data_IF_065561188067
#
_entry.id   IF_065561188067
#
_cell.length_a   1.000
_cell.length_b   1.000
_cell.length_c   1.000
_cell.angle_alpha   90.00
_cell.angle_beta   90.00
_cell.angle_gamma   90.00
#
_symmetry.space_group_name_H-M   'P 1'
#
loop_
_entity.id
_entity.type
_entity.pdbx_description
1 polymer ?
#
# COMPACT_ATOMS: atom_id res chain seq x y z
N UNK A 1 -5.59 -12.47 -5.14
CA UNK A 1 -5.04 -13.57 -5.86
C UNK A 1 -5.04 -13.76 -7.64
N UNK A 2 -3.99 -14.39 -8.10
CA UNK A 2 -3.75 -14.64 -9.24
C UNK A 2 -4.93 -15.71 -10.15
N UNK A 3 -5.63 -16.47 -9.37
CA UNK A 3 -6.53 -16.88 -9.96
C UNK A 3 -8.15 -15.93 -9.81
N UNK A 4 -8.08 -15.34 -8.76
CA UNK A 4 -9.40 -14.21 -8.74
C UNK A 4 -9.09 -12.94 -9.93
N UNK A 5 -8.24 -12.88 -10.33
CA UNK A 5 -7.35 -11.51 -11.07
C UNK A 5 -7.82 -12.58 -12.54
N UNK A 6 -7.31 -13.68 -12.92
CA UNK A 6 -7.63 -14.20 -14.07
C UNK A 6 -8.76 -14.50 -14.30
N UNK A 7 -9.99 -15.28 -13.39
CA UNK A 7 -11.23 -14.81 -13.62
C UNK A 7 -12.01 -13.58 -13.60
N UNK A 8 -11.81 -12.91 -13.07
CA UNK A 8 -12.31 -11.75 -13.67
C UNK A 8 -12.01 -10.73 -14.98
N UNK A 9 -11.20 -11.19 -15.93
CA UNK A 9 -10.45 -10.52 -16.85
C UNK A 9 -10.05 -11.69 -18.08
N UNK A 10 -9.96 -12.61 -17.92
CA UNK A 10 -10.25 -13.52 -18.78
C UNK A 10 -11.47 -13.62 -19.91
N UNK A 11 -12.61 -13.07 -19.57
CA UNK A 11 -13.45 -12.71 -20.48
C UNK A 11 -13.60 -11.81 -21.47
N UNK A 12 -12.29 -11.34 -21.10
CA UNK A 12 -12.54 -9.91 -21.74
C UNK A 12 -10.69 -10.09 -22.87
N UNK A 13 -9.63 -10.95 -22.42
CA UNK A 13 -8.67 -10.61 -23.33
C UNK A 13 -9.15 -12.23 -24.21
N UNK A 14 -10.04 -13.12 -23.93
CA UNK A 14 -10.31 -13.91 -24.64
C UNK A 14 -11.11 -13.84 -25.89
N UNK A 15 -11.69 -12.54 -26.03
CA UNK A 15 -12.50 -12.22 -27.56
C UNK A 15 -11.32 -11.42 -28.06
N UNK A 16 -10.06 -11.70 -27.98
CA UNK A 16 -9.02 -10.97 -29.17
C UNK A 16 -8.23 -12.71 -29.66
N UNK A 17 -8.01 -12.92 -30.62
CA UNK A 17 -7.18 -14.25 -31.30
C UNK A 17 -5.99 -13.84 -31.26
N UNK A 18 -5.20 -12.45 -31.59
CA UNK A 18 -4.11 -12.09 -31.46
C UNK A 18 -3.47 -11.70 -30.03
N UNK A 19 -4.02 -12.06 -28.92
CA UNK A 19 -3.67 -11.59 -28.17
C UNK A 19 -2.81 -13.20 -27.01
N UNK A 20 -1.80 -12.40 -26.46
CA UNK A 20 -0.75 -13.20 -25.33
C UNK A 20 -0.80 -12.73 -23.91
N UNK A 21 -1.43 -13.31 -22.93
CA UNK A 21 -1.71 -13.08 -21.66
C UNK A 21 -1.20 -13.53 -20.92
N UNK A 22 0.20 -13.19 -20.16
CA UNK A 22 0.73 -13.99 -18.75
C UNK A 22 0.42 -12.99 -17.33
N UNK A 23 0.15 -14.08 -16.48
CA UNK A 23 -0.35 -13.35 -15.34
C UNK A 23 1.13 -13.77 -14.40
N UNK A 24 1.92 -13.36 -13.32
CA UNK A 24 2.90 -12.93 -12.91
C UNK A 24 2.16 -12.61 -11.71
N UNK A 25 2.70 -13.66 -10.28
CA UNK A 25 2.68 -12.61 -8.77
C UNK A 25 3.75 -12.53 -8.40
N UNK A 26 4.29 -11.25 -8.55
CA UNK A 26 5.50 -10.78 -7.58
C UNK A 26 5.14 -10.41 -5.75
N UNK A 27 6.65 -10.62 -5.20
CA UNK A 27 6.52 -10.66 -3.57
C UNK A 27 4.74 -9.97 -2.87
N UNK A 28 4.55 -8.62 -3.75
CA UNK A 28 3.46 -8.22 -3.23
C UNK A 28 2.09 -7.71 -4.14
N UNK A 29 2.03 -8.14 -5.98
CA UNK A 29 1.27 -7.55 -6.59
C UNK A 29 0.96 -8.48 -7.36
N UNK A 30 0.28 -8.53 -8.28
CA UNK A 30 -0.23 -8.89 -9.44
C UNK A 30 0.57 -8.23 -10.85
N UNK A 31 0.86 -9.10 -12.05
CA UNK A 31 1.82 -8.50 -12.81
C UNK A 31 0.62 -8.77 -14.12
N UNK A 32 0.02 -7.97 -15.06
CA UNK A 32 -0.55 -8.47 -16.18
C UNK A 32 0.53 -7.92 -17.43
N UNK A 33 0.82 -9.22 -18.32
CA UNK A 33 1.65 -8.61 -19.30
C UNK A 33 0.74 -8.96 -20.56
N UNK A 34 0.74 -8.19 -21.45
CA UNK A 34 -0.11 -8.17 -22.66
C UNK A 34 0.61 -8.16 -24.14
N UNK A 35 0.56 -9.00 -24.58
CA UNK A 35 1.41 -9.21 -26.06
C UNK A 35 0.39 -9.20 -27.25
N UNK A 36 0.02 -8.20 -28.49
CA UNK A 36 -0.55 -8.10 -29.63
C UNK A 36 0.35 -8.60 -30.44
N UNK A 37 -0.03 -9.72 -31.73
CA UNK A 37 0.69 -9.80 -32.98
C UNK A 37 -0.30 -8.96 -34.38
N UNK A 38 0.17 -7.91 -34.58
CA UNK A 38 -0.44 -7.35 -36.26
C UNK A 38 0.22 -7.26 -36.81
N UNK A 39 -0.28 -6.96 -37.86
CA UNK A 39 0.35 -6.28 -39.11
C UNK A 39 1.20 -5.23 -39.50
N UNK A 40 0.73 -4.34 -38.39
CA UNK A 40 1.46 -3.15 -38.21
C UNK A 40 1.49 -2.54 -36.80
N UNK A 41 2.86 -1.50 -36.20
CA UNK A 41 2.55 -1.22 -35.01
C UNK A 41 1.55 -0.49 -34.38
N UNK A 42 0.87 0.39 -34.86
CA UNK A 42 0.35 1.19 -34.62
C UNK A 42 -1.62 0.52 -34.11
N UNK A 43 -1.49 -0.52 -35.22
CA UNK A 43 -2.42 -1.69 -34.93
C UNK A 43 -2.61 -2.08 -33.60
N UNK A 44 -1.27 -2.79 -33.36
CA UNK A 44 -1.35 -3.39 -32.02
C UNK A 44 -1.03 -2.57 -31.33
N UNK A 45 -0.26 -1.45 -31.42
CA UNK A 45 -1.04 0.01 -30.21
C UNK A 45 -2.63 0.14 -29.68
N UNK A 46 -3.79 0.48 -30.75
CA UNK A 46 -4.10 0.73 -30.71
C UNK A 46 -5.47 -0.47 -29.75
N UNK A 47 -4.48 -2.10 -30.08
CA UNK A 47 -5.75 -2.92 -29.46
C UNK A 47 -5.26 -3.09 -28.30
N UNK A 48 -3.89 -3.31 -28.22
CA UNK A 48 -3.19 -3.36 -26.40
C UNK A 48 -3.73 -1.61 -25.86
N UNK A 49 -4.32 -0.69 -26.19
CA UNK A 49 -4.70 0.13 -25.45
C UNK A 49 -6.09 0.52 -25.44
N UNK A 50 -6.88 -0.40 -25.92
CA UNK A 50 -8.33 -0.90 -26.12
C UNK A 50 -8.30 -2.41 -24.63
N UNK A 51 -7.40 -2.82 -24.86
CA UNK A 51 -7.82 -4.51 -23.92
C UNK A 51 -7.27 -3.91 -22.56
N UNK A 52 -6.30 -2.90 -22.16
CA UNK A 52 -5.45 -2.70 -21.09
C UNK A 52 -6.56 -1.69 -20.26
N UNK A 53 -7.41 -0.89 -21.26
CA UNK A 53 -8.52 0.02 -21.04
C UNK A 53 -9.30 -0.98 -20.40
N UNK A 54 -10.02 -1.95 -21.16
CA UNK A 54 -11.21 -2.72 -20.32
C UNK A 54 -10.91 -3.11 -19.19
N UNK A 55 -9.44 -3.62 -19.66
CA UNK A 55 -9.19 -4.66 -18.19
C UNK A 55 -8.84 -3.72 -16.71
N UNK A 56 -8.52 -2.57 -17.20
CA UNK A 56 -8.38 -1.31 -16.24
C UNK A 56 -9.74 -1.07 -15.77
N UNK A 57 -10.70 -0.58 -16.43
CA UNK A 57 -12.36 -0.32 -16.18
C UNK A 57 -12.75 -1.80 -15.30
N UNK A 58 -11.95 -3.10 -15.22
CA UNK A 58 -12.74 -3.79 -15.24
C UNK A 58 -11.75 -4.07 -13.54
N UNK A 59 -10.81 -3.96 -13.18
CA UNK A 59 -10.38 -3.90 -11.76
C UNK A 59 -10.00 -3.12 -11.48
N UNK A 60 -10.52 -2.05 -11.86
CA UNK A 60 -10.07 -0.10 -10.72
C UNK A 60 -9.44 -0.15 -10.09
N UNK A 61 -9.51 0.37 -9.10
CA UNK A 61 -8.46 0.68 -7.97
C UNK A 61 -7.85 -0.62 -7.89
N UNK A 62 -7.76 -1.20 -8.09
CA UNK A 62 -6.68 -2.50 -7.78
C UNK A 62 -5.75 -2.51 -8.72
N UNK A 63 -5.56 -1.70 -10.05
CA UNK A 63 -4.65 -1.26 -10.79
C UNK A 63 -4.04 0.21 -10.13
N UNK A 64 -2.81 0.22 -10.01
CA UNK A 64 -2.23 1.12 -9.33
C UNK A 64 -1.31 1.59 -10.61
N UNK A 65 -0.51 0.94 -12.08
CA UNK A 65 0.26 0.82 -12.63
C UNK A 65 0.18 0.64 -14.15
N UNK A 66 0.33 0.86 -15.11
CA UNK A 66 0.00 0.61 -16.25
C UNK A 66 1.77 0.17 -16.82
N UNK A 67 2.68 0.59 -16.35
CA UNK A 67 4.18 0.60 -17.47
C UNK A 67 5.42 0.14 -16.60
N UNK A 68 4.53 -0.54 -15.48
CA UNK A 68 5.69 -1.71 -14.24
C UNK A 68 6.25 -0.49 -13.20
N UNK A 69 5.64 0.78 -13.18
CA UNK A 69 5.94 1.81 -11.93
C UNK A 69 5.71 1.15 -10.45
N UNK A 70 6.71 1.44 -9.82
CA UNK A 70 6.58 1.15 -8.64
C UNK A 70 5.16 2.01 -7.23
N UNK A 71 4.90 1.35 -6.71
CA UNK A 71 4.30 1.74 -5.74
C UNK A 71 4.90 3.51 -5.22
N UNK A 72 5.75 3.44 -4.97
CA UNK A 72 6.73 4.33 -4.52
C UNK A 72 6.83 5.42 -5.05
N UNK A 73 7.45 4.77 -6.71
CA UNK A 73 7.26 6.21 -7.42
C UNK A 73 5.71 6.52 -7.79
N UNK A 74 4.92 5.99 -7.68
CA UNK A 74 3.51 6.06 -7.88
C UNK A 74 3.06 7.53 -6.96
N UNK A 75 3.39 7.34 -5.62
CA UNK A 75 3.38 8.20 -4.70
C UNK A 75 3.83 9.23 -4.28
N UNK A 76 5.10 9.06 -4.65
CA UNK A 76 6.37 10.28 -5.05
C UNK A 76 5.29 11.73 -6.33
N UNK A 77 5.03 10.94 -7.50
CA UNK A 77 4.45 11.86 -8.39
C UNK A 77 3.06 12.15 -7.88
N UNK A 78 2.45 11.52 -7.03
CA UNK A 78 1.30 12.16 -6.58
C UNK A 78 1.55 13.27 -5.16
N UNK A 79 2.28 12.77 -4.61
CA UNK A 79 2.64 13.67 -3.44
C UNK A 79 3.24 15.30 -4.25
N UNK A 80 3.67 15.05 -4.99
CA UNK A 80 4.70 16.03 -5.89
C UNK A 80 3.65 16.80 -6.65
N UNK A 81 3.15 16.65 -7.68
CA UNK A 81 1.73 17.18 -8.17
C UNK A 81 0.98 17.68 -7.79
N UNK A 82 0.63 17.36 -6.27
CA UNK A 82 -0.22 17.80 -5.32
C UNK A 82 0.29 18.94 -4.09
N UNK A 83 1.48 18.91 -4.46
CA UNK A 83 2.27 20.32 -3.61
C UNK A 83 2.22 19.64 -1.66
N UNK A 84 1.84 17.99 -1.61
CA UNK A 84 1.98 17.25 -0.67
C UNK A 84 2.75 16.89 0.50
N UNK A 85 2.88 17.09 1.40
CA UNK A 85 3.98 16.32 2.45
C UNK A 85 3.75 14.76 3.03
N UNK A 86 4.33 14.31 3.66
CA UNK A 86 4.47 12.63 4.02
C UNK A 86 5.37 12.39 5.14
N UNK A 87 4.67 11.97 6.00
CA UNK A 87 5.83 11.45 7.22
C UNK A 87 5.03 10.15 7.34
N UNK A 88 6.06 9.17 8.00
CA UNK A 88 6.01 7.70 8.21
C UNK A 88 6.40 7.37 9.46
N UNK A 89 5.99 6.70 10.24
CA UNK A 89 5.22 5.59 11.83
C UNK A 89 5.85 4.09 11.28
N UNK A 90 6.35 4.00 12.02
CA UNK A 90 6.49 2.28 11.37
C UNK A 90 6.93 1.49 12.45
N UNK A 91 6.40 0.56 12.62
CA UNK A 91 6.82 -0.87 13.39
C UNK A 91 7.12 -1.96 13.13
N UNK A 92 6.24 -2.86 12.59
CA UNK A 92 6.42 -4.28 12.09
C UNK A 92 7.68 -4.37 10.73
N UNK A 93 7.52 -2.89 10.23
CA UNK A 93 8.15 -3.05 8.58
C UNK A 93 9.41 -2.68 9.42
N UNK A 94 9.94 -2.15 10.27
CA UNK A 94 11.32 -2.05 10.87
C UNK A 94 12.13 -0.57 10.09
N UNK A 95 11.53 0.44 9.18
CA UNK A 95 11.95 1.31 8.02
C UNK A 95 11.65 1.16 6.84
N UNK A 96 11.15 0.06 6.44
CA UNK A 96 10.90 -0.47 4.90
C UNK A 96 9.79 0.75 4.13
N UNK A 97 9.09 1.18 4.69
CA UNK A 97 8.61 2.19 3.81
C UNK A 97 9.51 3.72 3.56
N UNK A 98 9.91 4.15 4.80
CA UNK A 98 11.36 4.81 4.60
C UNK A 98 12.09 4.90 2.93
N UNK A 99 12.64 3.48 3.32
CA UNK A 99 13.69 3.04 2.51
C UNK A 99 13.07 2.67 1.38
N UNK A 100 11.91 2.30 1.41
CA UNK A 100 11.35 2.68 -0.66
C UNK A 100 11.06 3.96 -1.22
N UNK A 101 10.37 4.74 -0.11
CA UNK A 101 10.45 5.99 -0.12
C UNK A 101 11.65 6.61 -0.88
N UNK A 102 12.88 6.57 -0.02
CA UNK A 102 13.63 7.62 -0.26
C UNK A 102 14.49 6.50 -1.73
N UNK A 103 14.28 5.60 -2.02
CA UNK A 103 15.05 4.98 -3.20
C UNK A 103 14.42 5.65 -4.27
N UNK A 104 13.64 7.01 -4.68
CA UNK A 104 13.04 7.37 -5.49
C UNK A 104 13.94 8.65 -5.43
N UNK A 105 14.49 9.25 -6.69
CA UNK A 105 14.93 10.60 -6.71
C UNK A 105 13.81 11.56 -6.41
N UNK A 106 14.44 12.48 -6.01
CA UNK A 106 13.47 13.50 -5.51
C UNK A 106 12.61 13.42 -3.95
N UNK A 107 12.53 12.26 -3.25
CA UNK A 107 11.88 12.21 -2.11
C UNK A 107 11.91 13.26 -1.54
N UNK A 108 12.95 13.54 -1.13
CA UNK A 108 13.46 14.68 -0.15
C UNK A 108 11.77 16.21 -0.34
N UNK A 109 11.60 16.25 -1.69
CA UNK A 109 10.21 17.47 -1.50
C UNK A 109 9.05 16.45 -1.29
N UNK A 110 8.96 15.45 -0.69
CA UNK A 110 7.25 15.19 -0.12
C UNK A 110 7.43 14.21 0.84
N UNK A 111 8.67 13.54 1.46
CA UNK A 111 8.95 12.69 1.92
C UNK A 111 9.97 13.96 3.46
N UNK A 112 8.98 14.12 4.57
CA UNK A 112 9.68 14.77 5.36
C UNK A 112 10.19 14.00 6.63
N UNK A 113 9.48 12.98 7.27
CA UNK A 113 10.24 12.23 8.29
C UNK A 113 9.91 10.76 8.22
N UNK A 114 10.62 9.77 8.34
CA UNK A 114 10.12 8.70 8.91
C UNK A 114 10.66 8.48 10.50
N UNK A 115 10.11 7.64 11.33
CA UNK A 115 10.20 7.06 12.47
C UNK A 115 9.94 5.62 12.99
N UNK A 116 11.27 4.74 13.20
CA UNK A 116 11.07 3.55 13.56
C UNK A 116 10.50 3.56 14.85
N UNK A 117 9.49 3.10 15.58
CA UNK A 117 8.80 3.35 17.04
C UNK A 117 8.73 1.89 17.13
N UNK A 118 9.51 0.88 17.07
CA UNK A 118 9.27 -0.37 17.26
C UNK A 118 8.82 -1.36 18.84
N UNK A 119 9.37 -0.66 19.81
CA UNK A 119 9.26 -0.20 21.66
C UNK A 119 7.25 0.33 21.80
N UNK A 120 6.77 -0.10 22.93
CA UNK A 120 5.51 0.61 23.14
C UNK A 120 6.08 2.34 23.90
N UNK A 121 7.37 2.13 24.84
CA UNK A 121 7.59 3.48 25.09
C UNK A 121 8.43 4.40 23.69
N UNK A 122 8.89 3.37 22.98
CA UNK A 122 8.91 4.27 21.48
C UNK A 122 7.47 4.79 20.71
N UNK A 123 6.67 4.17 20.58
CA UNK A 123 5.21 4.95 20.07
C UNK A 123 4.66 5.82 21.37
N UNK A 124 4.77 5.81 22.18
CA UNK A 124 4.57 7.11 23.63
C UNK A 124 5.40 8.12 23.36
N UNK A 125 7.04 7.65 23.77
CA UNK A 125 7.88 9.36 23.86
C UNK A 125 7.94 10.11 22.25
N UNK A 126 7.92 8.88 21.19
CA UNK A 126 8.19 9.85 20.16
C UNK A 126 6.66 10.51 19.24
N UNK A 127 5.52 9.45 19.59
CA UNK A 127 4.10 9.60 18.74
C UNK A 127 3.38 10.61 19.74
N UNK A 128 3.28 10.75 21.01
CA UNK A 128 2.71 11.08 22.09
C UNK A 128 1.49 10.20 22.19
N UNK A 129 1.52 8.71 21.56
CA UNK A 129 0.62 7.78 21.98
C UNK A 129 0.01 7.76 23.34
N UNK A 130 -0.85 7.89 23.74
CA UNK A 130 -1.29 7.61 25.03
C UNK A 130 -1.39 6.61 25.62
N UNK A 131 -0.66 6.34 26.84
CA UNK A 131 -0.20 4.82 27.26
C UNK A 131 -1.59 3.82 27.22
N UNK A 132 -2.71 4.77 27.51
CA UNK A 132 -3.85 4.04 27.77
C UNK A 132 -4.35 3.43 26.72
N UNK A 133 -4.31 3.93 25.64
CA UNK A 133 -4.14 3.50 24.35
C UNK A 133 -3.91 1.72 24.18
N UNK A 134 -2.48 1.74 24.13
CA UNK A 134 -2.02 0.63 24.28
C UNK A 134 -2.10 -0.50 25.13
N UNK A 135 -2.88 0.13 26.48
CA UNK A 135 -2.49 -0.76 27.67
C UNK A 135 -4.18 -1.30 27.34
N UNK A 136 -4.96 -0.33 26.53
CA UNK A 136 -6.63 -1.22 26.43
C UNK A 136 -6.72 -1.66 25.43
N UNK A 137 -5.99 -1.71 24.39
CA UNK A 137 -6.16 -2.31 22.95
C UNK A 137 -5.12 -3.07 22.37
N UNK A 138 -3.97 -3.02 23.31
CA UNK A 138 -2.73 -3.75 22.61
C UNK A 138 -2.05 -2.64 21.66
N UNK A 139 -0.62 -2.89 21.59
CA UNK A 139 0.08 -2.36 19.96
C UNK A 139 -0.15 -2.58 18.71
N UNK A 140 -0.57 -4.19 18.94
CA UNK A 140 -1.50 -4.11 17.57
C UNK A 140 -2.72 -3.65 17.69
N UNK A 141 -3.07 -2.88 17.26
CA UNK A 141 -4.91 -2.79 17.29
C UNK A 141 -5.16 -1.34 16.00
N UNK A 142 -6.26 -1.09 16.14
CA UNK A 142 -6.44 0.01 15.16
C UNK A 142 -6.49 1.38 15.69
N UNK A 143 -6.75 1.30 17.23
CA UNK A 143 -5.96 2.95 17.85
C UNK A 143 -4.90 2.79 17.87
N UNK A 144 -4.25 1.82 18.15
CA UNK A 144 -2.61 2.14 18.08
C UNK A 144 -2.20 2.84 16.47
N UNK A 145 -2.50 1.94 15.88
CA UNK A 145 -2.66 2.66 14.03
C UNK A 145 -2.73 3.85 14.25
N UNK A 146 -4.16 4.18 14.50
CA UNK A 146 -4.81 5.65 14.29
C UNK A 146 -4.00 6.73 15.13
N UNK A 147 -3.57 6.65 16.47
CA UNK A 147 -2.39 7.20 17.33
C UNK A 147 -1.15 7.11 16.56
N UNK A 148 -0.68 6.27 16.11
CA UNK A 148 0.68 6.64 15.76
C UNK A 148 0.67 7.34 14.31
N UNK A 149 -0.33 7.10 13.81
CA UNK A 149 -0.17 7.98 11.99
C UNK A 149 -0.53 9.69 12.76
N UNK A 150 -1.66 9.76 13.31
CA UNK A 150 -2.26 10.92 13.82
C UNK A 150 -0.34 11.62 14.30
N UNK A 151 -0.11 11.07 15.62
CA UNK A 151 0.98 11.61 15.87
C UNK A 151 2.49 11.59 15.01
N UNK A 152 2.55 11.09 14.14
CA UNK A 152 3.45 11.30 13.31
C UNK A 152 2.99 12.33 12.48
N UNK A 153 1.96 12.72 11.96
CA UNK A 153 1.37 13.61 11.15
C UNK A 153 2.00 15.38 11.71
N UNK A 154 1.52 15.22 12.99
CA UNK A 154 1.46 16.39 14.13
C UNK A 154 2.89 16.52 14.32
N UNK A 155 3.29 15.73 14.65
CA UNK A 155 5.32 16.06 14.85
C UNK A 155 5.53 15.85 13.75
N UNK A 156 5.66 15.99 12.56
CA UNK A 156 6.32 16.46 11.52
C UNK A 156 5.70 17.32 10.83
N UNK A 157 5.09 17.95 10.82
CA UNK A 157 3.84 18.72 10.40
C UNK A 157 3.55 18.58 8.97
N UNK A 158 3.45 17.28 8.90
CA UNK A 158 2.52 16.79 7.16
C UNK A 158 1.37 17.02 7.09
N UNK A 159 1.15 17.20 5.86
CA UNK A 159 -0.11 16.92 4.70
C UNK A 159 -0.90 15.54 5.05
N UNK A 160 -0.01 14.82 5.05
CA UNK A 160 -0.37 13.16 5.43
C UNK A 160 0.59 12.36 6.50
N UNK A 161 0.44 11.72 7.04
CA UNK A 161 1.07 10.66 7.58
C UNK A 161 0.42 9.14 7.56
N UNK A 162 1.13 8.20 7.33
CA UNK A 162 0.85 6.76 7.52
C UNK A 162 1.30 6.06 8.45
N UNK A 163 0.91 4.84 9.26
CA UNK A 163 1.46 3.99 10.06
C UNK A 163 1.63 2.54 9.86
N UNK A 164 2.43 1.77 10.68
CA UNK A 164 2.07 0.99 10.51
C UNK A 164 2.62 -0.27 11.59
N UNK A 165 1.80 -1.11 12.13
CA UNK A 165 2.31 -1.83 13.71
C UNK A 165 0.55 -3.02 13.20
N UNK A 166 1.83 -4.33 13.51
CA UNK A 166 1.43 -5.98 12.97
C UNK A 166 2.40 -6.67 13.64
N UNK A 167 1.88 -8.01 13.55
CA UNK A 167 2.62 -8.96 14.46
C UNK A 167 3.61 -9.96 12.57
N UNK A 168 4.66 -9.92 12.49
CA UNK A 168 5.29 -10.71 10.91
C UNK A 168 6.03 -11.52 11.18
N UNK A 169 5.74 -12.42 12.84
CA UNK A 169 6.47 -13.73 13.07
C UNK A 169 7.64 -13.90 13.04
N UNK A 170 8.26 -14.67 13.56
CA UNK A 170 7.51 -15.92 13.66
C UNK A 170 7.28 -16.24 14.71
N UNK A 171 6.93 -15.39 15.27
CA UNK A 171 6.32 -15.68 17.44
C UNK A 171 5.89 -14.61 17.21
N UNK A 172 5.20 -14.47 18.57
CA UNK A 172 4.28 -13.04 18.91
C UNK A 172 2.71 -13.19 18.46
N UNK A 173 2.55 -14.44 17.47
CA UNK A 173 1.12 -14.65 17.44
C UNK A 173 0.34 -15.11 18.39
N UNK A 174 -0.79 -14.93 18.54
CA UNK A 174 -1.89 -15.60 19.11
C UNK A 174 -2.89 -16.47 18.04
N UNK A 175 -4.47 -16.80 19.33
CA UNK A 175 -5.51 -17.39 18.41
C UNK A 175 -6.51 -15.68 18.01
N UNK A 176 -5.96 -15.16 18.67
CA UNK A 176 -7.10 -13.62 18.64
C UNK A 176 -6.18 -12.98 18.09
N UNK A 177 -4.94 -12.95 17.83
CA UNK A 177 -3.67 -12.00 17.33
C UNK A 177 -2.92 -12.88 16.45
N UNK A 178 -3.04 -13.12 15.59
CA UNK A 178 -2.15 -14.16 14.54
C UNK A 178 -1.37 -13.34 13.69
N UNK A 179 -0.12 -14.48 13.25
CA UNK A 179 0.92 -13.52 12.30
C UNK A 179 0.17 -13.54 11.44
N UNK A 180 0.94 -12.38 10.93
CA UNK A 180 0.10 -11.43 9.28
C UNK A 180 -1.12 -10.48 9.64
N UNK A 181 -1.29 -10.46 10.95
CA UNK A 181 -2.05 -9.41 11.32
C UNK A 181 -1.69 -7.64 11.51
N UNK A 182 -1.93 -7.31 10.86
CA UNK A 182 -1.50 -5.63 10.67
C UNK A 182 -2.40 -4.40 10.47
N UNK A 183 -2.32 -3.73 11.42
CA UNK A 183 -3.17 -2.60 10.68
C UNK A 183 -2.36 -1.50 10.63
N UNK A 184 -2.51 -0.71 9.26
CA UNK A 184 -1.93 0.48 8.88
C UNK A 184 -3.25 1.79 8.82
N UNK A 185 -2.55 2.76 9.74
CA UNK A 185 -2.94 3.72 10.05
C UNK A 185 -2.37 5.12 8.82
N UNK A 186 -3.77 5.68 8.42
CA UNK A 186 -3.58 7.12 7.62
C UNK A 186 -4.21 8.14 8.37
N UNK A 187 -3.62 9.74 8.63
CA UNK A 187 -3.77 10.65 9.89
C UNK A 187 -3.70 11.41 7.95
N UNK A 188 -4.60 12.72 8.10
CA UNK A 188 -4.50 13.75 7.47
C UNK A 188 -4.94 14.97 8.32
N UNK A 189 -5.47 16.52 7.80
CA UNK A 189 -5.84 17.63 8.98
C UNK A 189 -7.40 17.28 8.78
N UNK A 190 -7.78 16.42 8.22
CA UNK A 190 -9.45 16.40 8.05
C UNK A 190 -9.77 14.94 8.94
N UNK A 191 -8.88 13.43 8.47
CA UNK A 191 -9.26 12.18 9.30
C UNK A 191 -8.56 11.41 9.46
N UNK A 192 -8.42 10.74 10.33
CA UNK A 192 -7.74 9.59 11.08
C UNK A 192 -8.11 8.40 10.90
N UNK A 193 -7.84 7.34 10.11
CA UNK A 193 -8.21 5.79 9.92
C UNK A 193 -7.18 4.68 10.03
N UNK A 194 -7.46 3.88 10.52
CA UNK A 194 -6.60 2.42 10.38
C UNK A 194 -7.73 1.38 9.12
N UNK A 195 -6.63 0.67 8.76
CA UNK A 195 -7.71 -0.89 8.37
C UNK A 195 -7.19 -1.88 8.95
N UNK A 196 -7.27 -2.85 8.92
CA UNK A 196 -6.86 -3.84 9.46
C UNK A 196 -6.74 -4.90 8.12
N UNK A 197 -5.60 -5.73 8.37
CA UNK A 197 -5.49 -6.26 7.21
C UNK A 197 -4.64 -7.98 7.58
N UNK A 198 -5.03 -8.74 7.44
CA UNK A 198 -4.47 -9.98 7.19
C UNK A 198 -3.56 -10.82 6.14
N UNK A 199 -1.88 -10.42 6.48
CA UNK A 199 -1.43 -11.12 5.18
C UNK A 199 -0.29 -12.35 5.31
N UNK A 200 -0.96 -12.79 4.49
CA UNK A 200 -0.27 -14.79 4.39
C UNK A 200 1.66 -14.44 4.38
N UNK A 201 2.35 -14.84 4.15
CA UNK A 201 4.05 -15.30 4.01
C UNK A 201 4.46 -15.50 5.37
N UNK A 202 6.01 -15.50 5.37
CA UNK A 202 6.85 -15.73 6.88
C UNK A 202 7.14 -14.06 6.75
N UNK A 203 8.12 -13.96 7.93
CA UNK A 203 8.43 -12.24 8.26
C UNK A 203 8.86 -11.31 6.70
N UNK A 204 9.78 -11.96 5.85
CA UNK A 204 10.15 -10.83 5.02
C UNK A 204 9.20 -10.60 4.67
N UNK A 205 7.97 -11.64 3.75
CA UNK A 205 6.62 -11.46 3.10
C UNK A 205 5.93 -10.77 3.95
N UNK A 206 5.84 -10.74 4.87
CA UNK A 206 4.73 -9.74 5.79
C UNK A 206 4.85 -8.46 5.68
N UNK A 207 5.52 -8.00 6.17
CA UNK A 207 6.64 -6.80 6.26
C UNK A 207 6.94 -5.96 5.09
N UNK A 208 7.35 -7.07 3.78
CA UNK A 208 7.17 -6.11 2.49
C UNK A 208 5.49 -6.12 2.39
N UNK A 209 4.88 -6.79 2.29
CA UNK A 209 2.90 -6.58 2.24
C UNK A 209 2.33 -5.62 3.09
N UNK A 210 3.06 -5.07 4.11
CA UNK A 210 2.69 -3.94 5.30
C UNK A 210 3.21 -3.13 4.41
N UNK A 211 4.45 -2.84 3.96
CA UNK A 211 4.83 -1.42 3.46
C UNK A 211 4.20 -1.21 1.95
N UNK A 212 3.83 -2.02 1.19
CA UNK A 212 2.67 -2.05 0.12
C UNK A 212 1.30 -1.44 0.64
N UNK A 213 0.78 -2.44 1.57
CA UNK A 213 -0.50 -1.77 1.83
C UNK A 213 -0.55 -0.61 2.66
N UNK A 214 0.31 -0.04 3.39
CA UNK A 214 0.44 1.33 3.61
C UNK A 214 0.90 2.56 2.76
N UNK A 215 1.27 2.20 1.45
CA UNK A 215 1.29 2.86 0.15
C UNK A 215 0.13 2.95 -0.80
N UNK A 216 -0.17 1.93 -0.68
CA UNK A 216 -1.79 1.61 -1.54
C UNK A 216 -2.58 2.25 -0.58
N UNK A 217 -3.02 2.41 0.20
CA UNK A 217 -3.59 2.81 1.23
C UNK A 217 -3.77 4.70 1.21
N UNK A 218 -2.61 4.78 1.20
CA UNK A 218 -2.12 6.40 0.65
C UNK A 218 -2.30 6.69 -0.78
N UNK A 219 -2.43 6.04 -1.45
CA UNK A 219 -2.68 6.41 -3.11
C UNK A 219 -3.97 6.52 -2.95
N UNK A 220 -4.91 5.49 -2.77
CA UNK A 220 -6.55 5.59 -2.60
C UNK A 220 -6.98 6.49 -1.97
N UNK A 221 -6.36 6.53 -0.79
CA UNK A 221 -6.95 8.12 -0.11
C UNK A 221 -6.58 9.49 -0.85
N UNK A 222 -5.26 10.05 -1.55
CA UNK A 222 -5.32 10.65 -2.21
C UNK A 222 -6.29 10.61 -3.69
N UNK A 223 -6.70 9.41 -4.36
CA UNK A 223 -7.48 9.72 -5.03
C UNK A 223 -8.56 10.04 -5.36
N UNK A 224 -9.46 9.55 -3.94
CA UNK A 224 -10.42 10.09 -3.72
C UNK A 224 -11.71 9.15 -4.50
N UNK A 225 -11.70 8.33 -4.48
CA UNK A 225 -12.97 7.51 -4.03
C UNK A 225 -13.16 6.05 -3.18
N UNK A 226 -13.87 5.98 -2.01
CA UNK A 226 -13.95 4.77 -1.05
C UNK A 226 -15.01 4.44 -0.98
N UNK A 227 -15.11 3.00 -1.30
CA UNK A 227 -16.06 2.15 -0.73
C UNK A 227 -15.13 1.51 0.71
N UNK A 228 -15.49 1.61 1.48
CA UNK A 228 -15.01 0.50 2.91
C UNK A 228 -15.43 -1.11 2.33
N UNK A 229 -13.89 -1.47 1.48
CA UNK A 229 -14.32 -3.12 1.81
C UNK A 229 -13.22 -3.76 0.43
N UNK A 230 -11.78 -3.32 1.31
CA UNK A 230 -10.94 -4.08 0.49
C UNK A 230 -11.37 -6.26 1.11
N UNK A 231 -11.17 -6.68 -0.03
CA UNK A 231 -11.21 -8.31 -0.12
C UNK A 231 -9.97 -8.36 0.55
#
# INVERSE_FOLDING_TARGET
>A
GESAVDEAIAPIYKTYENVQTSILFNKTEIELQLMVRADAEAKAENILDELAGKIKEKLGLAVFAMNGEMMEEIIGKLLSAAGKTLSVAESCTGGLISERLTEIAGASEYFIEGATVYANEAKIRTLNVAPEIIENNGAVSAETAEAMAEGMRKKSQTDYAISVTGIAGPTGGSEEKPIGLVYVGFASKVETKAIKIMLPGDRHLIRWRASQAALDLLRRKMLKSFSANLP
#
